data_IF_904752361565
#
_entry.id   IF_904752361565
#
_cell.length_a   1.000
_cell.length_b   1.000
_cell.length_c   1.000
_cell.angle_alpha   90.00
_cell.angle_beta   90.00
_cell.angle_gamma   90.00
#
_symmetry.space_group_name_H-M   'P 1'
#
loop_
_entity.id
_entity.type
_entity.pdbx_description
1 polymer ?
#
# COMPACT_ATOMS: atom_id res chain seq x y z
N UNK A 1 83.37 -0.77 -49.36
CA UNK A 1 82.05 -0.67 -48.48
C UNK A 1 81.26 -2.09 -49.48
N UNK A 2 80.82 -2.48 -48.78
CA UNK A 2 79.83 -3.77 -49.62
C UNK A 2 78.51 -2.97 -49.36
N UNK A 3 78.08 -2.66 -50.62
CA UNK A 3 76.48 -1.80 -50.88
C UNK A 3 75.64 -3.13 -50.51
N UNK A 4 75.51 -4.41 -51.00
CA UNK A 4 74.69 -5.20 -50.37
C UNK A 4 74.43 -5.34 -49.15
N UNK A 5 74.97 -5.62 -47.90
CA UNK A 5 75.14 -5.69 -46.59
C UNK A 5 74.57 -4.52 -46.29
N UNK A 6 74.73 -3.40 -46.44
CA UNK A 6 73.93 -1.96 -46.06
C UNK A 6 72.16 -1.71 -46.61
N UNK A 7 72.59 -2.39 -47.95
CA UNK A 7 70.71 -2.64 -48.13
C UNK A 7 69.94 -3.47 -47.47
N UNK A 8 70.34 -4.54 -47.25
CA UNK A 8 70.07 -5.59 -46.20
C UNK A 8 69.53 -5.37 -44.86
N UNK A 9 70.58 -4.15 -44.42
CA UNK A 9 70.73 -3.93 -42.59
C UNK A 9 69.60 -2.59 -42.98
N UNK A 10 69.57 -1.92 -44.38
CA UNK A 10 68.49 -0.85 -44.02
C UNK A 10 66.82 -1.39 -44.48
N UNK A 11 66.81 -2.96 -45.00
CA UNK A 11 65.65 -3.60 -45.36
C UNK A 11 64.83 -3.54 -43.46
N UNK A 12 66.21 -4.45 -42.73
CA UNK A 12 65.82 -4.97 -41.55
C UNK A 12 65.45 -3.80 -40.36
N UNK A 13 66.05 -2.89 -40.82
CA UNK A 13 66.14 -1.65 -40.17
C UNK A 13 64.49 -1.21 -40.18
N UNK A 14 64.09 -0.84 -41.68
CA UNK A 14 62.65 -0.54 -42.10
C UNK A 14 61.47 -1.50 -41.67
N UNK A 15 61.52 -3.16 -41.47
CA UNK A 15 61.02 -3.45 -40.74
C UNK A 15 60.70 -3.61 -39.24
N UNK A 16 61.93 -3.12 -38.63
CA UNK A 16 61.82 -2.99 -37.24
C UNK A 16 60.91 -2.10 -36.72
N UNK A 17 61.31 -1.10 -37.44
CA UNK A 17 60.27 0.15 -37.70
C UNK A 17 59.03 -0.31 -37.42
N UNK A 18 58.33 -0.43 -38.80
CA UNK A 18 57.37 -0.79 -39.34
C UNK A 18 56.55 -2.12 -37.64
N UNK A 19 57.08 -3.05 -37.56
CA UNK A 19 56.90 -3.90 -36.48
C UNK A 19 56.55 -3.12 -35.25
N UNK A 20 57.44 -2.10 -35.13
CA UNK A 20 57.44 -1.01 -33.51
C UNK A 20 55.79 -0.17 -33.60
N UNK A 21 56.05 -0.01 -35.14
CA UNK A 21 54.66 1.24 -35.47
C UNK A 21 53.39 0.41 -35.26
N UNK A 22 53.51 -0.54 -35.76
CA UNK A 22 52.07 -2.23 -35.53
C UNK A 22 52.01 -2.42 -34.06
N UNK A 23 52.77 -2.58 -33.46
CA UNK A 23 53.16 -2.85 -31.73
C UNK A 23 52.53 -1.65 -31.19
N UNK A 24 53.17 -0.57 -31.23
CA UNK A 24 52.58 0.67 -30.54
C UNK A 24 50.96 1.09 -30.73
N UNK A 25 50.50 0.53 -32.12
CA UNK A 25 49.34 0.76 -32.27
C UNK A 25 48.20 -0.26 -31.36
N UNK A 26 48.89 -1.58 -31.70
CA UNK A 26 47.48 -2.59 -30.91
C UNK A 26 47.70 -2.14 -29.07
N UNK A 27 49.02 -1.42 -28.51
CA UNK A 27 48.93 -1.08 -27.23
C UNK A 27 48.09 0.22 -27.62
N UNK A 28 48.29 0.91 -27.86
CA UNK A 28 46.71 2.18 -28.03
C UNK A 28 45.69 1.41 -28.05
N UNK A 29 45.01 0.63 -29.01
CA UNK A 29 43.92 0.10 -28.92
C UNK A 29 43.51 -0.89 -27.30
N UNK A 30 44.54 -1.70 -27.18
CA UNK A 30 44.67 -2.66 -26.19
C UNK A 30 44.18 -1.11 -24.41
N UNK A 31 44.75 -0.17 -24.56
CA UNK A 31 44.80 0.22 -23.56
C UNK A 31 43.62 1.44 -23.62
N UNK A 32 42.83 1.70 -24.56
CA UNK A 32 41.70 2.54 -24.60
C UNK A 32 40.54 1.49 -24.08
N UNK A 33 40.88 0.52 -24.60
CA UNK A 33 39.87 -1.18 -24.21
C UNK A 33 39.61 -0.97 -22.84
N UNK A 34 40.90 -1.31 -21.91
CA UNK A 34 40.94 -0.86 -20.55
C UNK A 34 40.85 0.27 -19.75
N UNK A 35 40.76 1.33 -19.91
CA UNK A 35 40.04 2.40 -19.72
C UNK A 35 38.49 2.31 -19.86
N UNK A 36 38.02 1.92 -20.95
CA UNK A 36 36.25 1.55 -21.10
C UNK A 36 35.86 0.59 -20.12
N UNK A 37 36.48 -0.34 -19.76
CA UNK A 37 36.68 -1.64 -19.28
C UNK A 37 36.20 -1.08 -17.47
N UNK A 38 37.44 -0.63 -17.35
CA UNK A 38 37.55 0.13 -15.54
C UNK A 38 36.55 1.78 -15.62
N UNK A 39 36.07 2.20 -16.31
CA UNK A 39 34.74 2.93 -16.42
C UNK A 39 33.40 2.61 -16.28
N UNK A 40 33.60 1.31 -17.02
CA UNK A 40 32.79 0.51 -16.33
C UNK A 40 31.97 0.12 -15.79
N UNK A 41 32.70 -0.62 -15.22
CA UNK A 41 33.30 -1.46 -13.69
C UNK A 41 32.72 -0.37 -12.47
N UNK A 42 33.05 0.89 -12.37
CA UNK A 42 33.28 2.18 -11.95
C UNK A 42 31.42 2.44 -11.82
N UNK A 43 31.53 2.18 -12.99
CA UNK A 43 29.78 2.62 -12.84
C UNK A 43 28.80 1.57 -12.33
N UNK A 44 29.35 0.18 -12.44
CA UNK A 44 28.23 -1.05 -12.25
C UNK A 44 28.19 -0.61 -10.53
N UNK A 45 29.96 -0.95 -9.73
CA UNK A 45 29.82 -0.11 -8.54
C UNK A 45 28.75 0.64 -8.20
N UNK A 46 28.72 2.14 -8.75
CA UNK A 46 27.89 3.14 -8.22
C UNK A 46 26.14 2.41 -7.95
N UNK A 47 26.03 1.82 -9.30
CA UNK A 47 24.77 1.56 -10.17
C UNK A 47 24.10 0.27 -8.45
N UNK A 48 25.05 -0.59 -8.34
CA UNK A 48 24.91 -1.49 -7.47
C UNK A 48 24.50 -0.70 -6.06
N UNK A 49 25.68 0.47 -5.20
CA UNK A 49 25.71 1.18 -4.23
C UNK A 49 24.08 1.58 -4.57
N UNK A 50 23.89 2.33 -5.33
CA UNK A 50 22.58 3.14 -5.68
C UNK A 50 21.38 2.09 -5.39
N UNK A 51 21.56 0.95 -5.53
CA UNK A 51 20.62 0.12 -5.66
C UNK A 51 20.64 -0.14 -4.07
N UNK A 52 21.04 -0.52 -3.38
CA UNK A 52 21.42 -0.91 -2.04
C UNK A 52 20.76 0.26 -0.76
N UNK A 53 21.20 1.81 -1.40
CA UNK A 53 20.34 2.73 -0.75
C UNK A 53 18.89 2.55 -0.91
N UNK A 54 18.52 2.50 -2.03
CA UNK A 54 17.23 2.37 -2.58
C UNK A 54 16.52 1.01 -1.65
N UNK A 55 17.17 0.05 -1.44
CA UNK A 55 16.52 -1.02 -0.90
C UNK A 55 16.31 -0.59 0.88
N UNK A 56 16.99 0.09 1.31
CA UNK A 56 17.38 0.54 2.50
C UNK A 56 16.23 1.43 3.00
N UNK A 57 16.21 2.71 2.14
CA UNK A 57 14.64 3.73 1.79
C UNK A 57 13.45 3.13 1.95
N UNK A 58 13.33 1.92 1.14
CA UNK A 58 12.62 0.96 1.30
C UNK A 58 12.14 0.44 1.96
N UNK A 59 13.09 -0.07 3.29
CA UNK A 59 12.55 -0.66 4.28
C UNK A 59 12.31 0.54 5.21
N UNK A 60 12.58 1.39 5.65
CA UNK A 60 12.90 2.10 6.30
C UNK A 60 11.34 3.01 6.16
N UNK A 61 10.85 3.38 5.48
CA UNK A 61 9.61 3.03 4.48
C UNK A 61 8.30 2.41 5.09
N UNK A 62 8.65 1.07 5.20
CA UNK A 62 7.79 -0.35 5.13
C UNK A 62 7.65 -0.11 6.69
N UNK A 63 8.87 0.30 7.44
CA UNK A 63 8.73 0.57 8.91
C UNK A 63 7.76 1.49 9.52
N UNK A 64 8.29 2.66 9.06
CA UNK A 64 7.43 3.89 9.26
C UNK A 64 5.85 3.74 8.74
N UNK A 65 5.55 2.64 8.10
CA UNK A 65 4.31 2.40 7.77
C UNK A 65 3.54 1.18 8.94
N UNK A 66 4.14 0.47 9.50
CA UNK A 66 4.36 -0.41 10.52
C UNK A 66 3.97 0.29 11.88
N UNK A 67 4.43 1.36 12.10
CA UNK A 67 4.37 1.80 13.00
C UNK A 67 3.19 2.96 13.37
N UNK A 68 2.70 3.73 11.95
CA UNK A 68 1.41 4.27 11.77
C UNK A 68 0.30 3.55 11.86
N UNK A 69 0.61 1.96 11.05
CA UNK A 69 -0.92 1.15 11.77
C UNK A 69 -0.65 0.80 13.13
N UNK A 70 0.65 1.14 13.96
CA UNK A 70 -0.09 0.44 15.20
C UNK A 70 -0.51 1.71 15.88
N UNK A 71 0.02 2.87 15.80
CA UNK A 71 -0.44 4.32 16.55
C UNK A 71 -1.76 4.45 16.46
N UNK A 72 -2.71 4.21 15.09
CA UNK A 72 -3.73 4.04 14.58
C UNK A 72 -4.55 3.08 15.52
N UNK A 73 -4.31 1.79 15.65
CA UNK A 73 -4.95 0.84 16.61
C UNK A 73 -4.94 1.44 17.82
N UNK A 74 -3.68 1.64 18.55
CA UNK A 74 -3.59 2.19 19.69
C UNK A 74 -4.29 3.24 20.05
N UNK A 75 -4.34 4.57 19.15
CA UNK A 75 -5.70 5.51 19.22
C UNK A 75 -6.77 5.37 19.42
N UNK A 76 -7.43 3.77 18.19
CA UNK A 76 -8.93 3.48 18.27
C UNK A 76 -9.23 3.07 19.97
N UNK A 77 -8.10 2.44 20.48
CA UNK A 77 -8.59 1.17 21.61
C UNK A 77 -8.68 2.70 23.07
N UNK A 78 -7.78 3.67 22.98
CA UNK A 78 -7.82 5.17 23.50
C UNK A 78 -9.62 5.07 23.95
N UNK A 79 -9.56 6.04 22.12
CA UNK A 79 -10.35 6.42 22.05
C UNK A 79 -11.97 5.89 22.59
N UNK A 80 -12.42 4.21 22.16
CA UNK A 80 -12.82 3.48 22.91
C UNK A 80 -13.04 3.02 24.61
N UNK A 81 -11.87 2.62 24.55
CA UNK A 81 -11.45 3.09 26.14
C UNK A 81 -12.22 4.61 27.30
N UNK A 82 -11.64 5.80 26.74
CA UNK A 82 -12.89 6.74 26.64
C UNK A 82 -13.85 7.44 26.87
N UNK A 83 -14.23 6.92 25.46
CA UNK A 83 -15.93 6.83 25.15
C UNK A 83 -16.60 5.62 26.14
N UNK A 84 -16.28 4.85 25.96
CA UNK A 84 -17.01 3.12 27.45
C UNK A 84 -16.76 4.31 28.66
N UNK A 85 -15.37 4.81 29.08
CA UNK A 85 -16.08 5.41 30.46
C UNK A 85 -16.88 6.69 30.46
N UNK A 86 -16.80 7.90 29.51
CA UNK A 86 -17.71 8.42 29.44
C UNK A 86 -19.28 7.77 29.34
N UNK A 87 -19.55 6.96 28.74
CA UNK A 87 -20.49 6.18 28.68
C UNK A 87 -21.55 5.40 30.21
N UNK A 88 -20.50 4.74 30.47
CA UNK A 88 -20.75 4.44 32.08
C UNK A 88 -20.52 5.46 32.91
N UNK A 89 -20.10 6.56 32.99
CA UNK A 89 -20.29 7.63 34.19
C UNK A 89 -21.72 8.20 33.36
N UNK A 90 -22.14 8.69 32.51
CA UNK A 90 -23.67 9.23 31.72
C UNK A 90 -24.56 7.98 32.79
N UNK A 91 -24.55 6.29 32.30
CA UNK A 91 -25.32 5.81 33.33
C UNK A 91 -25.36 6.06 34.69
N UNK A 92 -24.05 5.68 34.93
CA UNK A 92 -24.36 6.12 36.44
C UNK A 92 -24.76 7.24 36.77
N UNK A 93 -24.77 8.65 36.09
CA UNK A 93 -25.79 9.75 36.66
C UNK A 93 -27.05 9.27 36.53
N UNK A 94 -27.36 8.89 34.93
CA UNK A 94 -28.93 8.71 34.55
C UNK A 94 -29.85 8.27 36.16
N UNK A 95 -28.81 6.79 36.71
CA UNK A 95 -29.55 5.91 37.88
C UNK A 95 -29.34 6.80 38.76
N UNK A 96 -28.82 7.62 39.37
CA UNK A 96 -28.59 8.50 40.13
C UNK A 96 -30.08 9.73 40.28
N UNK A 97 -30.26 9.95 39.21
CA UNK A 97 -31.38 11.27 38.77
C UNK A 97 -32.90 10.36 39.24
N UNK A 98 -32.95 9.00 38.66
CA UNK A 98 -33.82 7.97 39.10
C UNK A 98 -34.05 7.67 40.17
N UNK A 99 -32.84 7.73 41.25
CA UNK A 99 -32.97 7.29 42.42
C UNK A 99 -33.54 8.81 43.17
N UNK A 100 -32.79 10.02 43.10
CA UNK A 100 -33.34 11.20 43.60
C UNK A 100 -34.79 11.06 43.18
N UNK A 101 -35.42 11.34 42.01
CA UNK A 101 -36.97 11.78 41.32
C UNK A 101 -37.72 10.72 42.13
N UNK A 102 -37.45 9.66 42.85
CA UNK A 102 -37.85 8.68 43.94
C UNK A 102 -38.35 8.92 44.62
N UNK A 103 -37.14 9.58 45.64
CA UNK A 103 -37.07 9.44 46.81
C UNK A 103 -37.76 11.21 46.64
N UNK A 104 -37.21 12.28 45.22
CA UNK A 104 -38.56 13.42 45.65
C UNK A 104 -39.96 13.08 45.88
N UNK A 105 -40.23 12.52 45.14
CA UNK A 105 -41.79 11.53 45.23
C UNK A 105 -42.26 11.23 46.23
N UNK A 106 -41.38 10.19 46.93
CA UNK A 106 -41.49 9.64 48.38
C UNK A 106 -41.86 10.61 49.60
N UNK A 107 -40.96 11.55 49.83
CA UNK A 107 -40.67 12.78 50.56
C UNK A 107 -42.32 14.00 50.41
N UNK A 108 -42.11 14.05 49.41
CA UNK A 108 -43.52 15.44 48.88
C UNK A 108 -44.87 14.12 49.40
N UNK A 109 -45.16 13.36 49.32
CA UNK A 109 -46.09 12.35 50.00
C UNK A 109 -46.44 12.45 51.46
N UNK A 110 -45.00 12.08 51.72
CA UNK A 110 -45.03 12.04 53.33
C UNK A 110 -45.48 13.55 53.78
N UNK A 111 -44.48 14.70 53.14
CA UNK A 111 -45.07 16.08 53.61
C UNK A 111 -46.51 16.40 53.45
N UNK A 112 -47.42 15.80 52.30
CA UNK A 112 -48.40 16.17 52.44
C UNK A 112 -49.52 15.54 52.90
N UNK A 113 -48.44 14.36 53.92
CA UNK A 113 -49.95 13.30 55.12
C UNK A 113 -49.50 13.82 56.38
N UNK A 114 -48.81 15.08 56.21
CA UNK A 114 -48.22 15.97 57.56
C UNK A 114 -48.67 17.32 57.51
N UNK A 115 -49.69 17.64 56.67
CA UNK A 115 -50.37 18.88 56.13
C UNK A 115 -49.96 19.64 55.60
N UNK A 116 -48.78 19.63 55.26
CA UNK A 116 -47.54 20.75 54.39
C UNK A 116 -49.14 21.05 53.17
N UNK A 117 -48.89 22.15 52.84
CA UNK A 117 -49.48 22.82 51.76
C UNK A 117 -48.73 22.89 50.85
N UNK A 118 -49.43 22.68 49.43
CA UNK A 118 -48.57 22.08 48.25
C UNK A 118 -47.99 23.39 47.65
N UNK A 119 -47.80 24.30 48.17
CA UNK A 119 -46.62 25.32 47.56
C UNK A 119 -45.55 25.38 48.72
N UNK A 120 -45.11 24.52 49.69
CA UNK A 120 -44.11 24.04 50.13
C UNK A 120 -43.30 22.86 49.77
N UNK A 121 -43.97 22.04 48.41
CA UNK A 121 -43.38 20.85 48.22
C UNK A 121 -42.06 21.04 47.64
N UNK A 122 -41.18 19.86 48.01
CA UNK A 122 -39.85 20.59 46.77
C UNK A 122 -40.25 20.29 45.68
N UNK A 123 -39.41 21.34 44.40
CA UNK A 123 -39.46 20.68 43.12
C UNK A 123 -38.27 20.25 42.53
N UNK A 124 -38.68 19.80 41.26
CA UNK A 124 -37.53 18.89 40.47
C UNK A 124 -36.32 20.32 40.29
N UNK A 125 -36.76 21.31 39.85
CA UNK A 125 -35.45 22.32 39.88
C UNK A 125 -34.82 23.03 40.62
N UNK A 126 -35.59 23.03 42.28
CA UNK A 126 -34.38 23.39 43.18
C UNK A 126 -33.22 22.42 43.58
N UNK A 127 -33.52 21.41 43.03
CA UNK A 127 -32.58 20.09 44.02
C UNK A 127 -31.44 19.33 42.30
N UNK A 128 -31.98 19.09 41.06
CA UNK A 128 -31.06 18.68 40.13
C UNK A 128 -30.36 19.82 39.54
N UNK A 129 -29.08 19.62 39.45
CA UNK A 129 -28.36 20.26 38.12
C UNK A 129 -28.99 20.19 37.03
N UNK A 130 -28.78 21.35 36.15
CA UNK A 130 -29.23 21.36 34.33
C UNK A 130 -27.92 20.84 33.89
N UNK A 131 -28.16 19.63 33.35
CA UNK A 131 -26.89 18.65 32.52
C UNK A 131 -27.09 19.31 31.06
N UNK A 132 -26.35 20.33 30.60
CA UNK A 132 -26.20 20.66 29.46
C UNK A 132 -25.40 19.24 28.65
N UNK A 133 -26.29 18.74 27.47
CA UNK A 133 -25.54 17.51 26.64
C UNK A 133 -25.06 18.71 25.97
N UNK A 134 -23.85 19.07 26.19
CA UNK A 134 -22.69 19.82 25.46
C UNK A 134 -22.33 19.33 24.14
N UNK A 135 -22.10 19.80 23.48
CA UNK A 135 -21.63 19.50 22.07
C UNK A 135 -21.54 18.40 20.99
N UNK A 136 -23.04 18.57 20.46
CA UNK A 136 -23.03 17.48 18.69
C UNK A 136 -21.67 18.40 18.38
N UNK A 137 -20.44 17.33 18.27
CA UNK A 137 -19.21 17.77 17.61
C UNK A 137 -19.87 18.09 16.04
N UNK A 138 -19.98 20.01 15.81
CA UNK A 138 -19.67 20.23 14.81
C UNK A 138 -19.25 19.47 13.62
N UNK A 139 -19.35 18.64 12.35
CA UNK A 139 -18.78 18.25 11.49
C UNK A 139 -18.72 19.89 10.73
N UNK A 140 -16.93 19.92 10.81
CA UNK A 140 -16.42 21.09 9.62
C UNK A 140 -16.94 21.35 8.52
N UNK A 141 -18.22 22.42 8.35
CA UNK A 141 -18.53 23.31 7.26
C UNK A 141 -17.59 23.78 6.23
N UNK A 142 -16.89 22.97 5.40
CA UNK A 142 -16.31 23.79 4.43
C UNK A 142 -17.35 22.86 3.21
N UNK A 143 -18.10 24.23 2.94
CA UNK A 143 -18.81 24.02 1.30
C UNK A 143 -17.66 24.69 0.40
N UNK A 144 -18.04 23.28 -0.69
CA UNK A 144 -17.88 23.83 -2.06
C UNK A 144 -16.93 22.10 -2.43
N UNK A 145 -17.76 21.54 -2.78
CA UNK A 145 -17.97 20.48 -4.14
C UNK A 145 -18.51 19.52 -3.97
N UNK A 146 -20.00 19.08 -4.43
CA UNK A 146 -20.29 18.07 -4.64
C UNK A 146 -20.13 16.69 -4.33
N UNK A 147 -21.33 16.22 -3.82
CA UNK A 147 -21.34 14.55 -3.96
C UNK A 147 -20.48 13.43 -3.50
N UNK A 148 -20.85 12.41 -2.37
CA UNK A 148 -21.24 11.10 -2.33
C UNK A 148 -20.18 10.52 -2.37
N UNK A 149 -20.58 9.31 -1.35
CA UNK A 149 -20.35 8.22 -1.41
C UNK A 149 -18.78 7.66 -0.98
N UNK A 150 -17.49 8.13 -0.45
CA UNK A 150 -16.09 7.66 -0.57
C UNK A 150 -15.73 7.22 0.79
N UNK A 151 -16.34 6.61 2.03
CA UNK A 151 -15.70 6.38 3.30
C UNK A 151 -16.31 5.35 3.81
N UNK A 152 -16.52 4.21 3.28
CA UNK A 152 -16.54 2.93 3.63
C UNK A 152 -16.55 1.64 3.26
N UNK A 153 -15.25 1.55 1.98
CA UNK A 153 -14.41 0.09 0.98
C UNK A 153 -12.93 0.94 1.13
N UNK A 154 -12.17 0.00 2.02
CA UNK A 154 -10.33 0.36 2.29
C UNK A 154 -10.25 -0.58 2.97
N UNK A 155 -10.18 -1.89 2.91
CA UNK A 155 -9.14 -3.28 3.65
C UNK A 155 -8.08 -2.99 3.31
N UNK A 156 -7.23 -2.79 4.27
CA UNK A 156 -5.18 -2.60 3.94
C UNK A 156 -4.86 -3.20 3.64
N UNK A 157 -5.19 -3.94 2.19
CA UNK A 157 -4.36 -4.99 1.63
C UNK A 157 -4.33 -4.98 0.28
N UNK A 158 -4.13 -4.04 -0.26
CA UNK A 158 -4.37 -3.36 -1.41
C UNK A 158 -2.97 -2.47 -1.61
N UNK A 159 -2.20 -1.92 -0.72
CA UNK A 159 -1.04 -0.92 -1.16
C UNK A 159 0.11 -1.68 -1.04
N UNK A 160 0.52 -2.69 -1.12
CA UNK A 160 1.79 -3.66 -1.01
C UNK A 160 1.77 -4.31 -2.39
N UNK A 161 0.35 -4.71 -2.92
CA UNK A 161 0.22 -5.43 -4.72
C UNK A 161 1.61 -4.55 -5.49
N UNK A 162 1.23 -2.73 -5.75
CA UNK A 162 2.11 -2.22 -6.97
C UNK A 162 3.03 -2.35 -7.07
N UNK A 163 4.04 -2.39 -5.78
CA UNK A 163 5.67 -2.88 -5.68
C UNK A 163 6.17 -4.10 -5.89
N UNK A 164 5.19 -5.11 -5.52
CA UNK A 164 5.94 -6.41 -6.12
C UNK A 164 5.96 -6.52 -7.91
N UNK A 165 4.57 -5.88 -8.24
CA UNK A 165 5.18 -6.43 -9.61
C UNK A 165 6.15 -5.63 -10.96
N UNK A 166 6.92 -4.69 -10.51
CA UNK A 166 7.84 -4.44 -11.10
C UNK A 166 9.35 -5.58 -10.80
N UNK A 167 9.00 -6.25 -9.67
CA UNK A 167 10.44 -7.40 -9.53
C UNK A 167 10.44 -8.62 -10.76
N UNK A 168 9.93 -8.91 -11.38
CA UNK A 168 9.52 -10.12 -12.25
C UNK A 168 9.95 -10.11 -13.34
N UNK A 169 10.78 -8.67 -13.68
CA UNK A 169 11.33 -8.58 -15.12
C UNK A 169 12.51 -8.94 -15.24
N UNK A 170 13.50 -8.84 -14.61
CA UNK A 170 15.02 -8.34 -14.36
C UNK A 170 15.49 -9.92 -14.51
N UNK A 171 15.39 -11.08 -14.09
CA UNK A 171 15.95 -12.37 -14.29
C UNK A 171 15.31 -13.48 -14.83
N UNK A 172 15.41 -13.85 -16.19
CA UNK A 172 15.24 -15.20 -16.62
C UNK A 172 16.29 -16.01 -17.52
N UNK A 173 17.13 -15.86 -16.95
CA UNK A 173 18.02 -17.24 -17.63
C UNK A 173 17.59 -18.60 -16.82
N UNK A 174 17.52 -19.02 -17.76
CA UNK A 174 17.33 -20.52 -17.98
C UNK A 174 17.51 -21.44 -16.56
N UNK A 175 16.42 -22.37 -16.49
CA UNK A 175 16.90 -24.26 -16.12
C UNK A 175 16.10 -24.74 -15.78
N UNK A 176 15.96 -26.27 -15.89
CA UNK A 176 14.67 -27.26 -15.45
C UNK A 176 14.82 -27.30 -14.15
N UNK A 177 13.44 -28.55 -13.95
CA UNK A 177 13.54 -29.58 -13.19
C UNK A 177 12.34 -28.86 -11.99
N UNK A 178 11.48 -29.67 -11.28
CA UNK A 178 11.04 -30.87 -11.68
C UNK A 178 9.78 -30.94 -10.92
N UNK A 179 8.59 -31.40 -11.21
CA UNK A 179 7.49 -32.68 -10.43
C UNK A 179 7.17 -32.21 -9.15
N UNK A 180 5.86 -33.21 -8.60
CA UNK A 180 5.08 -32.25 -7.81
C UNK A 180 4.49 -33.65 -6.38
N UNK A 181 3.22 -33.17 -5.88
CA UNK A 181 2.65 -33.00 -4.80
C UNK A 181 2.44 -34.23 -3.80
N UNK A 182 2.66 -34.37 -2.52
CA UNK A 182 1.21 -34.72 -2.27
C UNK A 182 1.07 -34.46 -0.28
N UNK A 183 -0.04 -33.87 0.18
CA UNK A 183 -0.84 -34.54 1.17
C UNK A 183 -2.04 -33.63 1.56
N UNK A 184 -3.03 -34.46 1.65
CA UNK A 184 -4.88 -34.27 1.61
C UNK A 184 -4.82 -33.71 3.38
N UNK A 185 -5.63 -32.49 3.10
CA UNK A 185 -6.46 -32.58 4.67
C UNK A 185 -8.19 -31.33 4.83
N UNK A 186 -8.91 -31.74 4.11
CA UNK A 186 -10.00 -31.60 4.59
C UNK A 186 -10.06 -30.25 6.06
N UNK A 187 -10.54 -29.12 5.74
CA UNK A 187 -11.20 -28.09 6.29
C UNK A 187 -11.40 -26.92 5.38
N UNK A 188 -13.09 -26.87 5.53
CA UNK A 188 -13.58 -25.76 5.23
C UNK A 188 -13.26 -24.14 5.58
N UNK A 189 -12.67 -23.49 4.58
CA UNK A 189 -12.72 -22.44 5.06
C UNK A 189 -12.97 -21.28 3.44
N UNK A 190 -13.95 -20.68 3.39
CA UNK A 190 -14.35 -19.41 2.94
C UNK A 190 -13.63 -19.11 1.86
N UNK A 191 -14.13 -19.15 0.65
CA UNK A 191 -13.40 -19.14 -0.89
C UNK A 191 -12.72 -18.06 -0.99
N UNK A 192 -11.39 -18.32 -0.73
CA UNK A 192 -10.32 -17.45 -1.78
C UNK A 192 -11.03 -16.98 -3.00
N UNK A 193 -11.17 -16.00 -3.76
CA UNK A 193 -10.98 -15.91 -5.08
C UNK A 193 -9.73 -15.90 -5.36
N UNK A 194 -8.99 -17.07 -5.64
CA UNK A 194 -7.96 -17.03 -5.97
C UNK A 194 -8.37 -16.76 -8.29
N UNK A 195 -7.87 -15.87 -8.20
CA UNK A 195 -7.82 -15.25 -10.18
C UNK A 195 -8.06 -16.64 -10.73
N UNK A 196 -9.33 -16.81 -11.14
CA UNK A 196 -9.45 -18.05 -12.00
C UNK A 196 -8.72 -17.33 -13.77
N UNK A 197 -7.95 -17.66 -13.89
CA UNK A 197 -7.19 -16.97 -14.87
C UNK A 197 -7.80 -17.86 -16.28
N UNK A 198 -7.83 -16.75 -17.51
CA UNK A 198 -8.60 -17.17 -19.04
C UNK A 198 -7.55 -17.08 -19.69
N UNK A 199 -7.63 -17.34 -21.11
CA UNK A 199 -6.71 -17.36 -22.05
C UNK A 199 -7.21 -16.39 -22.68
N UNK A 200 -6.12 -15.45 -22.97
CA UNK A 200 -6.08 -14.39 -24.41
C UNK A 200 -6.42 -14.82 -25.53
N UNK A 201 -7.62 -14.18 -26.27
CA UNK A 201 -7.97 -14.75 -27.21
C UNK A 201 -7.40 -14.39 -28.65
N UNK A 202 -6.47 -13.48 -28.44
CA UNK A 202 -5.33 -12.81 -29.43
C UNK A 202 -3.72 -13.37 -29.45
N UNK A 203 -3.88 -14.46 -28.28
CA UNK A 203 -1.76 -14.71 -28.20
C UNK A 203 -2.20 -15.62 -27.13
N UNK A 204 -3.31 -16.43 -26.62
CA UNK A 204 -3.59 -17.31 -25.63
C UNK A 204 -2.61 -17.58 -24.68
N UNK A 205 -2.27 -16.06 -24.03
CA UNK A 205 -1.65 -16.27 -22.86
C UNK A 205 -2.58 -15.98 -21.81
N UNK A 206 -2.26 -16.26 -20.40
CA UNK A 206 -3.28 -17.06 -19.31
C UNK A 206 -2.80 -14.88 -18.45
N UNK A 207 -4.02 -14.82 -18.67
CA UNK A 207 -4.36 -13.28 -18.21
C UNK A 207 -5.87 -13.66 -16.77
N UNK A 208 -5.87 -12.61 -15.68
CA UNK A 208 -6.51 -12.69 -14.80
C UNK A 208 -8.29 -12.62 -15.47
N UNK A 209 -9.18 -13.46 -14.78
CA UNK A 209 -10.61 -13.47 -15.36
C UNK A 209 -11.14 -12.39 -16.13
N UNK A 210 -10.97 -11.24 -15.21
CA UNK A 210 -11.40 -9.94 -15.51
C UNK A 210 -10.33 -8.94 -15.57
N UNK A 211 -9.57 -9.13 -16.40
CA UNK A 211 -8.67 -8.20 -17.33
C UNK A 211 -9.61 -7.57 -18.46
N UNK A 212 -9.71 -6.84 -18.60
CA UNK A 212 -10.14 -6.13 -19.86
C UNK A 212 -9.70 -5.82 -21.28
N UNK A 213 -8.04 -5.76 -20.40
CA UNK A 213 -7.41 -5.57 -22.34
C UNK A 213 -6.22 -7.11 -21.53
N UNK A 214 -5.48 -7.35 -22.61
CA UNK A 214 -4.39 -8.27 -22.54
C UNK A 214 -3.18 -7.55 -22.24
N UNK A 215 -2.40 -7.66 -20.91
CA UNK A 215 -1.24 -6.94 -20.60
C UNK A 215 0.02 -7.02 -21.83
N UNK A 216 0.03 -7.68 -22.45
CA UNK A 216 1.21 -8.58 -23.76
C UNK A 216 0.36 -8.16 -25.26
N UNK A 217 -0.07 -8.36 -25.15
CA UNK A 217 -0.89 -8.11 -27.04
C UNK A 217 -1.86 -6.79 -26.81
N UNK A 218 -2.02 -6.10 -25.69
CA UNK A 218 -3.18 -5.04 -25.77
C UNK A 218 -4.30 -5.33 -26.52
N UNK A 219 -4.69 -6.80 -26.87
CA UNK A 219 -6.44 -6.55 -26.92
C UNK A 219 -7.55 -6.67 -26.20
N UNK A 220 -8.28 -6.36 -26.55
CA UNK A 220 -9.32 -6.57 -25.34
C UNK A 220 -10.41 -7.55 -25.72
N UNK A 221 -10.39 -8.12 -24.30
CA UNK A 221 -11.01 -9.23 -24.04
C UNK A 221 -12.81 -8.59 -23.73
N UNK A 222 -13.61 -9.41 -24.97
CA UNK A 222 -14.80 -9.55 -25.19
C UNK A 222 -15.45 -10.63 -24.32
N UNK A 223 -16.67 -10.41 -23.30
CA UNK A 223 -17.03 -11.60 -22.62
C UNK A 223 -17.96 -12.20 -23.70
N UNK A 224 -17.71 -13.64 -23.63
CA UNK A 224 -18.97 -15.11 -24.21
C UNK A 224 -20.17 -14.26 -24.22
N UNK A 225 -21.03 -13.41 -23.02
CA UNK A 225 -22.39 -13.15 -22.84
C UNK A 225 -22.30 -11.65 -22.51
N UNK A 226 -22.35 -10.93 -24.35
CA UNK A 226 -22.34 -9.45 -24.04
C UNK A 226 -23.74 -8.58 -23.27
N UNK A 227 -23.86 -7.95 -22.50
CA UNK A 227 -25.14 -7.39 -21.73
C UNK A 227 -26.16 -7.10 -23.00
N UNK A 228 -27.20 -7.88 -22.65
CA UNK A 228 -28.43 -6.84 -23.69
C UNK A 228 -28.39 -5.52 -23.94
N UNK A 229 -28.08 -4.58 -25.14
CA UNK A 229 -28.73 -3.49 -25.10
C UNK A 229 -29.99 -3.15 -24.37
N UNK A 230 -29.97 -2.10 -23.48
CA UNK A 230 -31.01 -1.90 -23.07
C UNK A 230 -31.55 -0.72 -24.47
N UNK A 231 -32.99 -0.79 -24.74
CA UNK A 231 -33.64 0.27 -25.44
C UNK A 231 -33.68 1.20 -24.92
N UNK A 232 -33.34 2.28 -25.73
CA UNK A 232 -33.60 3.73 -25.48
C UNK A 232 -34.96 4.44 -25.78
N UNK A 233 -35.77 4.27 -24.83
CA UNK A 233 -37.01 4.96 -24.98
C UNK A 233 -36.80 6.49 -25.55
N UNK A 234 -37.32 6.60 -26.51
CA UNK A 234 -37.28 7.86 -27.17
C UNK A 234 -38.52 8.93 -27.11
N UNK A 235 -38.29 9.85 -26.27
CA UNK A 235 -39.16 10.94 -25.86
C UNK A 235 -39.30 11.62 -27.44
#
# INVERSE_FOLDING_TARGET
MDYANLNSDLIKISLARQKTDEFRERLRELLEVYEEVEATRSFIVECEKMNTELDNERKSHADELRQINQDINHLEDTLKGVKGSKDSKKEIIARKYDEIERELETTNQLLRESGVPEEELLSRDQFLPFIEDDVAVEQPTSSSLTSSMWFDQMSPLSLFGILQSQRSRLFNGSSECGVPPLLDSTSRTSISDHAKMKKCQSCDQLIHRNAPICPLCKAKSRSKHPKRPRRRIDC
#
